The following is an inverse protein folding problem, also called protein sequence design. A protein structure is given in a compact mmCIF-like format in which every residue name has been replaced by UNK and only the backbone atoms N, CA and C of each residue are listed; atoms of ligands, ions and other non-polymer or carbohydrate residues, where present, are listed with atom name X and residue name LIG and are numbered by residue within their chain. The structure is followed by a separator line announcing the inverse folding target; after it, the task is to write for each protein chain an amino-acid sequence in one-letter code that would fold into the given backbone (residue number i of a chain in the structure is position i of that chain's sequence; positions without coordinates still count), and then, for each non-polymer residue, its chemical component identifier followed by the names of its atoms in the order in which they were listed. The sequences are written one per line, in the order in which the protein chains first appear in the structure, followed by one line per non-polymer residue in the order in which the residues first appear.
data_IF_885275113567
#
_entry.id   IF_885275113567
#
_cell.length_a   1.000
_cell.length_b   1.000
_cell.length_c   1.000
_cell.angle_alpha   90.00
_cell.angle_beta   90.00
_cell.angle_gamma   90.00
#
_symmetry.space_group_name_H-M   'P 1'
#
loop_
_entity.id
_entity.type
_entity.pdbx_description
1 polymer ?
#
# COMPACT_ATOMS: atom_id res chain seq x y z
N UNK A 1 24.92 -13.70 16.68
CA UNK A 1 24.53 -15.13 15.69
C UNK A 1 24.79 -15.53 14.95
N UNK A 2 25.59 -14.78 13.82
CA UNK A 2 26.52 -15.24 12.78
C UNK A 2 27.97 -15.75 13.31
N UNK A 3 28.39 -15.08 14.26
CA UNK A 3 29.92 -16.05 15.45
C UNK A 3 29.66 -17.03 16.03
N UNK A 4 28.28 -17.24 16.57
CA UNK A 4 28.24 -18.28 17.36
C UNK A 4 27.96 -19.54 16.17
N UNK A 5 27.39 -19.06 15.34
CA UNK A 5 26.92 -20.15 13.81
C UNK A 5 28.64 -20.73 13.38
N UNK A 6 29.56 -19.56 13.18
CA UNK A 6 30.50 -20.22 12.68
C UNK A 6 31.79 -20.40 13.39
N UNK A 7 31.62 -20.90 15.03
CA UNK A 7 31.99 -21.67 15.54
C UNK A 7 32.23 -23.22 15.61
N UNK A 8 33.15 -23.95 15.28
CA UNK A 8 33.30 -25.68 14.60
C UNK A 8 32.33 -26.15 15.68
N UNK A 9 32.02 -25.82 16.77
CA UNK A 9 31.46 -26.45 17.42
C UNK A 9 29.38 -26.63 17.48
N UNK A 10 29.26 -25.80 16.65
CA UNK A 10 28.14 -25.10 16.08
C UNK A 10 27.89 -25.70 14.75
N UNK A 11 29.06 -26.66 14.04
CA UNK A 11 28.56 -26.50 12.85
C UNK A 11 27.16 -27.77 12.34
N UNK A 12 27.38 -28.27 13.65
CA UNK A 12 25.68 -29.45 13.50
C UNK A 12 24.59 -28.83 13.40
N UNK A 13 24.36 -27.40 14.08
CA UNK A 13 23.35 -26.67 14.69
C UNK A 13 23.46 -25.88 12.66
N UNK A 14 24.08 -25.08 12.56
CA UNK A 14 24.55 -24.50 11.11
C UNK A 14 23.93 -25.10 9.99
N UNK A 15 24.46 -26.65 9.95
CA UNK A 15 23.35 -27.65 9.12
C UNK A 15 22.74 -27.84 9.20
N UNK A 16 21.76 -28.14 10.22
CA UNK A 16 20.34 -27.92 10.50
C UNK A 16 19.16 -26.94 10.23
N UNK A 17 20.30 -25.60 10.77
CA UNK A 17 19.35 -24.44 10.05
C UNK A 17 19.42 -24.03 8.82
N UNK A 18 20.14 -24.81 7.92
CA UNK A 18 20.16 -25.07 6.59
C UNK A 18 19.21 -25.76 5.73
N UNK A 19 19.03 -26.44 6.68
CA UNK A 19 17.92 -27.86 5.97
C UNK A 19 17.13 -27.15 6.41
N UNK A 20 16.70 -26.27 7.29
CA UNK A 20 15.04 -26.13 7.73
C UNK A 20 15.12 -24.45 6.86
N UNK A 21 15.56 -23.87 5.97
CA UNK A 21 15.46 -22.79 5.31
C UNK A 21 14.87 -23.16 3.69
N UNK A 22 13.35 -22.48 4.28
CA UNK A 22 12.89 -22.66 2.70
C UNK A 22 12.97 -21.57 1.94
N UNK A 23 13.20 -20.49 2.12
CA UNK A 23 14.01 -19.56 0.65
C UNK A 23 15.13 -18.45 1.88
N UNK A 24 15.58 -17.34 0.97
CA UNK A 24 16.90 -16.96 1.17
C UNK A 24 16.40 -15.94 0.30
N UNK A 25 16.65 -14.31 1.08
CA UNK A 25 16.68 -12.98 0.35
C UNK A 25 17.60 -12.63 0.49
N UNK A 26 18.36 -11.82 -0.84
CA UNK A 26 19.44 -10.98 -0.81
C UNK A 26 18.91 -9.63 -0.13
N UNK A 27 20.33 -9.38 1.54
CA UNK A 27 19.69 -8.22 1.93
C UNK A 27 21.63 -7.53 1.92
N UNK A 28 21.81 -6.15 1.79
CA UNK A 28 22.21 -5.54 2.24
C UNK A 28 22.36 -5.41 3.53
N UNK A 29 22.66 -5.59 4.57
CA UNK A 29 22.72 -5.16 5.62
C UNK A 29 24.09 -4.11 5.83
N UNK A 30 23.54 -3.08 7.19
CA UNK A 30 24.80 -1.85 7.26
C UNK A 30 25.65 -2.66 8.91
N UNK A 31 26.23 -2.53 8.64
CA UNK A 31 26.86 -3.14 10.28
C UNK A 31 26.93 -2.00 10.98
N UNK A 32 26.69 -1.81 12.62
CA UNK A 32 27.04 -0.90 13.74
C UNK A 32 28.69 -0.14 13.19
N UNK A 33 28.73 0.62 13.59
CA UNK A 33 30.00 1.57 14.13
C UNK A 33 31.14 0.60 14.91
N UNK A 34 30.47 -0.22 15.81
CA UNK A 34 30.60 -1.13 16.79
C UNK A 34 31.18 -2.57 16.47
N UNK A 35 31.09 -3.03 14.93
CA UNK A 35 30.76 -4.46 14.64
C UNK A 35 29.54 -5.30 14.71
N UNK A 36 28.66 -5.04 15.64
CA UNK A 36 27.63 -5.70 16.24
C UNK A 36 26.34 -5.79 14.97
N UNK A 37 25.90 -6.56 15.17
CA UNK A 37 24.56 -6.61 14.10
C UNK A 37 23.55 -6.11 14.79
N UNK A 38 22.91 -5.11 14.00
CA UNK A 38 21.22 -4.45 14.95
C UNK A 38 20.51 -5.35 14.41
N UNK A 39 19.69 -5.70 15.42
CA UNK A 39 18.34 -6.50 15.19
C UNK A 39 17.42 -5.26 14.86
N UNK A 40 16.55 -5.86 13.91
CA UNK A 40 15.43 -4.55 13.25
C UNK A 40 14.08 -5.84 12.83
N UNK A 41 12.81 -4.86 13.06
CA UNK A 41 12.20 -5.56 12.59
C UNK A 41 11.71 -6.02 11.06
N UNK A 42 11.24 -6.92 10.45
CA UNK A 42 11.37 -7.73 9.31
C UNK A 42 9.81 -7.89 8.68
N UNK A 43 9.30 -6.92 8.03
CA UNK A 43 7.98 -7.56 6.98
C UNK A 43 8.40 -8.25 6.38
N UNK A 44 7.47 -9.67 6.28
CA UNK A 44 7.72 -11.02 5.34
C UNK A 44 6.45 -10.16 3.99
N UNK A 45 6.67 -10.44 3.04
CA UNK A 45 5.90 -10.45 1.84
C UNK A 45 5.09 -11.76 2.18
N UNK A 46 3.29 -11.47 1.73
CA UNK A 46 2.45 -12.32 1.45
C UNK A 46 3.11 -13.60 0.95
N UNK A 47 1.93 -14.18 1.32
CA UNK A 47 2.50 -16.17 1.12
C UNK A 47 1.67 -16.86 0.71
N UNK A 48 1.61 -17.68 -0.28
CA UNK A 48 0.57 -19.04 0.16
C UNK A 48 1.08 -20.36 0.78
N UNK A 49 0.40 -21.11 1.28
CA UNK A 49 0.55 -21.98 2.29
C UNK A 49 1.70 -22.95 1.42
N UNK A 50 2.26 -22.97 0.17
CA UNK A 50 2.96 -23.52 -0.39
C UNK A 50 4.65 -22.94 -0.36
N UNK A 51 4.61 -21.47 -0.22
CA UNK A 51 5.26 -20.16 0.69
C UNK A 51 5.87 -19.64 -0.82
N UNK A 52 4.94 -19.64 -1.76
CA UNK A 52 4.97 -18.64 -3.15
C UNK A 52 4.61 -17.73 -2.71
N UNK A 53 4.94 -16.20 -2.92
CA UNK A 53 4.84 -14.89 -2.93
C UNK A 53 3.40 -14.48 -3.84
N UNK A 54 2.93 -13.70 -3.61
CA UNK A 54 1.48 -13.43 -4.17
C UNK A 54 0.81 -12.08 -3.86
N UNK A 55 0.24 -11.32 -4.91
CA UNK A 55 -0.76 -10.14 -4.25
C UNK A 55 -2.11 -10.42 -3.97
N UNK A 56 -2.50 -10.59 -2.96
CA UNK A 56 -3.73 -10.51 -2.64
C UNK A 56 -4.73 -9.54 -3.37
N UNK A 57 -5.99 -10.15 -4.32
CA UNK A 57 -7.06 -9.37 -4.99
C UNK A 57 -7.41 -8.01 -4.08
N UNK A 58 -8.09 -8.48 -2.99
CA UNK A 58 -8.16 -7.35 -1.99
C UNK A 58 -7.47 -6.40 -2.11
N UNK A 59 -6.38 -6.41 -1.93
CA UNK A 59 -5.00 -5.46 -1.88
C UNK A 59 -5.16 -4.23 -3.32
N UNK A 60 -5.07 -5.62 -4.74
CA UNK A 60 -5.62 -4.69 -5.99
C UNK A 60 -6.72 -3.92 -6.24
N UNK A 61 -7.61 -4.52 -5.64
CA UNK A 61 -8.92 -3.71 -5.57
C UNK A 61 -9.21 -2.12 -4.90
N UNK A 62 -8.57 -2.41 -3.61
CA UNK A 62 -8.25 -1.12 -2.61
C UNK A 62 -7.79 -0.20 -3.60
N UNK A 63 -6.33 -0.80 -4.31
CA UNK A 63 -5.84 0.38 -5.47
C UNK A 63 -6.61 1.28 -6.50
N UNK A 64 -7.36 -0.21 -6.72
CA UNK A 64 -8.51 0.22 -7.88
C UNK A 64 -9.33 1.26 -7.33
N UNK A 65 -10.03 1.23 -6.21
CA UNK A 65 -11.04 1.95 -5.98
C UNK A 65 -10.15 3.05 -5.23
N UNK A 66 -9.52 3.30 -4.89
CA UNK A 66 -8.24 4.62 -4.69
C UNK A 66 -8.17 5.51 -6.05
N UNK A 67 -7.77 4.92 -6.86
CA UNK A 67 -7.57 5.69 -8.29
C UNK A 67 -8.66 5.87 -9.05
N UNK A 68 -9.97 5.42 -8.25
CA UNK A 68 -11.07 5.54 -9.00
C UNK A 68 -11.67 7.17 -8.46
N UNK A 69 -12.09 6.83 -7.18
CA UNK A 69 -12.21 8.02 -6.18
C UNK A 69 -11.25 9.26 -6.38
N UNK A 70 -10.30 9.15 -6.32
CA UNK A 70 -9.00 9.95 -7.13
C UNK A 70 -9.82 11.00 -8.38
N UNK A 71 -9.76 10.10 -9.53
CA UNK A 71 -10.33 10.30 -10.55
C UNK A 71 -12.01 11.31 -10.84
N UNK A 72 -12.74 10.65 -9.81
CA UNK A 72 -13.89 11.21 -9.43
C UNK A 72 -13.72 12.36 -8.55
N UNK A 73 -13.19 12.83 -8.17
CA UNK A 73 -13.00 13.73 -7.43
C UNK A 73 -12.33 14.94 -8.34
N UNK A 74 -11.47 14.52 -9.18
CA UNK A 74 -10.50 15.26 -9.67
C UNK A 74 -11.25 15.83 -11.17
N UNK A 75 -12.58 15.48 -11.40
CA UNK A 75 -13.14 15.80 -12.32
C UNK A 75 -14.28 16.40 -11.68
N UNK A 76 -14.27 16.48 -10.50
CA UNK A 76 -15.57 17.20 -9.84
C UNK A 76 -14.81 18.16 -8.58
N UNK A 77 -13.60 18.69 -8.92
CA UNK A 77 -12.84 19.04 -8.20
C UNK A 77 -13.69 20.14 -7.21
N UNK A 78 -14.84 21.18 -7.65
CA UNK A 78 -15.36 22.11 -6.65
C UNK A 78 -16.58 21.39 -6.32
N UNK A 79 -16.70 20.31 -6.45
CA UNK A 79 -17.90 20.13 -5.74
C UNK A 79 -17.73 19.31 -4.57
N UNK A 80 -16.50 18.44 -4.49
CA UNK A 80 -16.01 17.73 -3.50
C UNK A 80 -15.31 18.66 -2.54
N UNK A 81 -14.45 19.68 -2.93
CA UNK A 81 -13.99 20.37 -2.27
C UNK A 81 -15.22 21.02 -1.15
N UNK A 82 -16.23 22.07 -1.92
CA UNK A 82 -17.01 22.60 -1.01
C UNK A 82 -17.89 21.61 -0.44
N UNK A 83 -18.12 20.21 -0.67
CA UNK A 83 -18.52 19.15 0.39
C UNK A 83 -17.71 19.30 1.47
N UNK A 84 -16.19 19.02 1.37
CA UNK A 84 -15.51 18.61 2.61
C UNK A 84 -14.99 20.06 3.12
N UNK A 85 -15.19 21.29 2.91
CA UNK A 85 -15.33 22.74 3.45
C UNK A 85 -16.50 22.50 4.53
N UNK A 86 -17.52 22.27 3.53
CA UNK A 86 -18.95 22.30 4.35
C UNK A 86 -18.74 21.25 5.44
N UNK A 87 -18.43 20.00 5.93
CA UNK A 87 -18.06 19.15 6.49
C UNK A 87 -16.85 19.70 7.62
N UNK A 88 -16.49 19.77 7.30
CA UNK A 88 -14.94 20.51 8.47
C UNK A 88 -15.02 21.62 9.36
N UNK A 89 -15.89 22.47 8.15
CA UNK A 89 -16.14 23.63 8.65
C UNK A 89 -16.84 23.99 10.17
N UNK A 90 -17.37 22.62 10.47
CA UNK A 90 -18.34 22.64 11.63
C UNK A 90 -17.26 21.37 12.54
N UNK A 91 -16.31 21.26 12.65
CA UNK A 91 -15.35 20.73 13.42
C UNK A 91 -13.73 20.02 12.71
N UNK A 92 -12.73 20.67 13.16
CA UNK A 92 -11.51 20.27 12.27
C UNK A 92 -11.15 18.45 12.67
N UNK A 93 -11.75 17.93 14.01
CA UNK A 93 -11.63 17.01 13.87
C UNK A 93 -11.94 15.53 13.20
N UNK A 94 -13.12 16.66 12.40
CA UNK A 94 -13.64 15.56 11.68
C UNK A 94 -13.00 14.96 10.22
N UNK A 95 -11.98 15.50 9.87
CA UNK A 95 -11.40 15.26 8.52
C UNK A 95 -11.77 13.87 8.11
N UNK A 96 -11.25 12.80 8.81
CA UNK A 96 -11.42 11.60 8.69
C UNK A 96 -13.12 11.24 7.99
N UNK A 97 -13.91 11.44 8.78
CA UNK A 97 -15.02 11.56 8.68
C UNK A 97 -15.26 12.08 7.26
N UNK A 98 -15.12 13.00 7.09
CA UNK A 98 -15.69 13.92 5.75
C UNK A 98 -14.91 13.37 4.67
N UNK A 99 -13.80 12.53 4.61
CA UNK A 99 -13.17 11.85 3.63
C UNK A 99 -13.98 10.57 3.53
N UNK A 100 -14.84 9.67 4.77
CA UNK A 100 -15.18 8.82 4.15
C UNK A 100 -16.44 8.94 3.50
N UNK A 101 -17.31 10.66 4.13
CA UNK A 101 -18.84 10.45 3.38
C UNK A 101 -18.53 10.62 2.08
N UNK A 102 -17.19 11.61 1.63
CA UNK A 102 -16.90 11.94 0.12
C UNK A 102 -17.15 10.38 -0.69
N UNK A 103 -15.96 9.29 -0.21
CA UNK A 103 -16.02 7.69 -1.05
C UNK A 103 -17.21 7.21 -0.92
N UNK A 104 -17.91 7.83 0.37
CA UNK A 104 -19.67 6.81 0.12
C UNK A 104 -20.51 7.18 -1.07
N UNK A 105 -20.27 8.64 -1.34
CA UNK A 105 -20.47 9.56 -2.18
C UNK A 105 -20.31 9.08 -3.24
N UNK A 106 -19.46 9.01 -4.00
CA UNK A 106 -18.36 8.54 -5.10
C UNK A 106 -18.88 7.46 -5.31
N UNK A 107 -18.72 6.08 -4.47
CA UNK A 107 -19.24 5.02 -4.51
C UNK A 107 -20.90 4.03 -4.61
N UNK A 108 -21.36 5.50 -3.95
CA UNK A 108 -22.88 4.74 -4.00
C UNK A 108 -23.54 4.64 -4.83
N UNK A 109 -24.55 3.70 -5.47
CA UNK A 109 -25.19 3.46 -6.11
C UNK A 109 -26.86 3.40 -5.67
N UNK A 110 -27.78 4.24 -6.04
CA UNK A 110 -29.20 4.23 -5.38
C UNK A 110 -29.95 2.99 -6.18
N UNK A 111 -30.60 2.36 -4.94
CA UNK A 111 -31.26 0.95 -4.92
C UNK A 111 -32.62 1.54 -4.56
N UNK A 112 -33.34 1.36 -5.60
CA UNK A 112 -35.07 2.00 -5.10
C UNK A 112 -36.01 0.35 -4.11
N UNK A 113 -35.00 -0.65 -4.06
CA UNK A 113 -35.62 -1.47 -3.64
C UNK A 113 -35.00 -2.22 -1.98
N UNK A 114 -33.87 -2.02 -1.85
CA UNK A 114 -32.56 -2.02 -0.93
C UNK A 114 -32.53 -1.27 0.25
N UNK A 115 -32.46 -1.70 1.21
CA UNK A 115 -32.09 -1.07 2.66
C UNK A 115 -30.68 -0.69 2.68
N UNK A 116 -30.94 0.75 3.15
CA UNK A 116 -30.29 1.76 3.11
C UNK A 116 -28.42 1.37 3.49
N UNK A 117 -28.03 0.18 3.92
CA UNK A 117 -26.61 -0.43 3.93
C UNK A 117 -25.54 0.13 2.98
N UNK A 118 -24.53 0.23 3.47
CA UNK A 118 -23.46 1.09 2.17
C UNK A 118 -22.67 -0.38 1.69
N UNK A 119 -22.54 -1.49 2.11
CA UNK A 119 -22.21 -2.27 1.59
C UNK A 119 -23.20 -2.96 0.51
N UNK A 120 -24.39 -2.53 0.33
CA UNK A 120 -24.72 -3.47 -0.67
C UNK A 120 -25.32 -2.32 -1.82
N UNK A 121 -24.95 -1.10 -1.36
CA UNK A 121 -25.22 -0.10 -2.54
C UNK A 121 -23.57 0.26 -3.07
N UNK A 122 -22.55 -0.36 -2.23
CA UNK A 122 -21.17 0.21 -3.19
C UNK A 122 -21.12 -0.50 -4.69
N UNK A 123 -20.76 0.38 -5.57
CA UNK A 123 -20.33 0.09 -6.73
C UNK A 123 -19.34 -0.78 -7.23
N UNK A 124 -18.25 -0.92 -5.79
CA UNK A 124 -17.16 -1.56 -6.11
C UNK A 124 -17.46 -3.16 -5.90
N UNK A 125 -18.75 -3.64 -5.37
CA UNK A 125 -19.01 -5.17 -5.54
C UNK A 125 -19.44 -5.80 -6.64
N UNK A 126 -19.53 -4.95 -7.80
CA UNK A 126 -19.55 -5.69 -9.10
C UNK A 126 -18.04 -5.68 -10.04
N UNK A 127 -17.36 -5.02 -9.28
CA UNK A 127 -16.01 -5.20 -9.33
C UNK A 127 -15.38 -6.71 -8.37
N UNK A 128 -14.59 -8.12 -9.26
CA UNK A 128 -13.91 -8.64 -8.35
C UNK A 128 -12.79 -8.62 -9.14
N UNK A 129 -11.61 -8.97 -7.92
CA UNK A 129 -10.06 -9.09 -8.54
C UNK A 129 -9.70 -10.36 -7.89
N UNK A 130 -9.35 -11.60 -8.67
CA UNK A 130 -8.62 -12.68 -8.19
C UNK A 130 -7.20 -12.16 -7.18
N UNK A 131 -6.58 -12.98 -6.37
CA UNK A 131 -5.17 -13.42 -6.09
C UNK A 131 -4.32 -13.13 -7.46
N UNK A 132 -3.27 -12.52 -7.29
CA UNK A 132 -2.38 -12.86 -8.31
C UNK A 132 -1.88 -14.34 -8.87
N UNK A 133 -1.20 -15.04 -9.81
CA UNK A 133 -0.35 -15.67 -10.23
C UNK A 133 0.25 -16.28 -9.02
N UNK A 134 1.25 -17.42 -8.78
CA UNK A 134 2.41 -17.44 -7.61
C UNK A 134 3.25 -16.31 -8.24
N UNK A 135 4.04 -15.90 -7.49
CA UNK A 135 5.50 -15.33 -8.20
C UNK A 135 6.47 -16.29 -7.15
N UNK A 136 7.69 -15.87 -7.71
CA UNK A 136 9.00 -16.58 -7.12
C UNK A 136 9.23 -15.72 -5.88
N UNK A 137 9.75 -16.77 -5.42
CA UNK A 137 10.91 -15.83 -4.51
C UNK A 137 12.36 -15.21 -4.65
N UNK A 138 12.73 -15.74 -6.00
CA UNK A 138 13.48 -14.53 -6.65
C UNK A 138 13.57 -13.61 -6.73
N UNK A 139 12.01 -13.36 -6.55
CA UNK A 139 10.98 -11.94 -7.20
C UNK A 139 11.46 -10.66 -6.18
N UNK A 140 11.70 -11.38 -4.74
CA UNK A 140 11.58 -10.93 -3.59
C UNK A 140 13.02 -10.07 -3.49
N UNK A 141 13.04 -8.80 -3.06
CA UNK A 141 14.50 -7.66 -2.80
C UNK A 141 13.84 -7.23 -0.76
N UNK A 142 15.16 -7.90 0.25
CA UNK A 142 14.99 -6.84 1.46
C UNK A 142 15.24 -5.40 0.57
N UNK A 143 14.06 -4.65 1.51
CA UNK A 143 14.26 -3.11 1.74
C UNK A 143 13.99 -2.45 2.68
N UNK A 144 14.88 -1.40 3.07
CA UNK A 144 14.67 -0.68 4.11
C UNK A 144 13.65 0.39 3.92
N UNK A 145 12.76 0.79 5.13
CA UNK A 145 11.68 1.38 5.31
C UNK A 145 12.32 2.94 5.06
N UNK A 146 12.47 3.84 4.58
CA UNK A 146 12.37 5.38 4.27
C UNK A 146 10.99 5.96 4.24
N UNK A 147 11.44 6.99 5.53
CA UNK A 147 9.97 7.65 5.21
C UNK A 147 10.36 9.34 4.65
N UNK A 148 9.92 9.71 3.58
CA UNK A 148 9.78 10.85 3.07
C UNK A 148 8.82 11.87 3.54
N UNK A 149 9.67 13.02 3.67
CA UNK A 149 8.63 14.05 4.04
C UNK A 149 8.52 15.37 2.90
N UNK A 150 6.66 15.70 3.18
CA UNK A 150 6.86 16.76 2.43
C UNK A 150 7.36 17.95 2.53
N UNK A 151 7.94 19.05 1.11
CA UNK A 151 8.50 20.46 0.99
C UNK A 151 7.32 21.11 2.26
N UNK A 152 6.30 21.01 2.50
CA UNK A 152 5.01 21.89 2.94
C UNK A 152 5.02 21.35 4.68
N UNK A 153 5.08 20.45 4.79
CA UNK A 153 5.78 19.83 6.60
C UNK A 153 6.53 20.22 7.59
N UNK A 154 6.97 21.50 6.77
CA UNK A 154 8.11 22.34 7.38
C UNK A 154 7.65 23.19 8.70
N UNK A 155 6.01 23.76 8.55
CA UNK A 155 5.38 25.05 9.21
C UNK A 155 4.87 24.17 10.29
N UNK A 156 4.12 23.75 10.47
CA UNK A 156 2.80 23.14 11.02
C UNK A 156 2.46 21.86 11.93
N UNK A 157 3.76 20.73 11.92
CA UNK A 157 3.74 19.34 12.78
C UNK A 157 4.81 19.54 13.16
N UNK A 158 4.71 20.12 14.83
CA UNK A 158 5.64 19.70 15.55
C UNK A 158 5.86 18.44 15.60
N UNK A 159 7.33 18.28 15.43
CA UNK A 159 8.17 16.53 15.60
C UNK A 159 7.82 16.47 16.90
N UNK A 160 7.12 14.95 17.15
CA UNK A 160 7.06 14.47 18.45
C UNK A 160 8.59 14.65 18.78
N UNK A 161 9.13 14.79 20.23
CA UNK A 161 10.63 14.90 20.36
C UNK A 161 11.30 14.18 20.46
N UNK A 162 10.83 12.38 20.26
CA UNK A 162 12.02 11.50 19.23
C UNK A 162 12.66 11.75 18.47
N UNK A 163 11.81 12.66 17.56
CA UNK A 163 12.10 12.97 16.11
C UNK A 163 12.82 14.04 15.92
N UNK A 164 12.77 14.91 17.16
CA UNK A 164 13.87 16.15 17.20
C UNK A 164 15.59 15.89 17.00
N UNK A 165 15.84 14.59 17.73
CA UNK A 165 17.00 14.15 18.21
C UNK A 165 17.47 13.46 17.17
N UNK A 166 16.90 12.96 15.51
CA UNK A 166 17.46 12.74 14.77
C UNK A 166 17.91 14.03 13.25
N UNK A 167 16.62 14.77 13.65
CA UNK A 167 17.23 16.14 12.75
C UNK A 167 18.57 16.72 13.01
N UNK A 168 19.34 16.59 13.75
CA UNK A 168 20.75 17.32 14.39
C UNK A 168 21.35 17.36 12.77
N UNK A 169 21.28 15.94 11.94
CA UNK A 169 22.52 15.67 10.95
C UNK A 169 22.53 16.30 9.86
N UNK A 170 21.61 16.68 9.20
CA UNK A 170 21.65 16.89 7.61
C UNK A 170 20.13 18.00 7.31
N UNK A 171 20.66 19.49 6.83
CA UNK A 171 19.44 19.79 6.22
C UNK A 171 18.87 19.86 4.96
N UNK A 172 19.64 18.65 4.74
CA UNK A 172 19.31 18.48 3.01
C UNK A 172 18.77 17.30 3.24
N UNK A 173 18.15 16.56 4.10
CA UNK A 173 17.92 15.13 4.38
C UNK A 173 16.29 15.42 4.30
N UNK A 174 15.39 14.82 2.61
CA UNK A 174 14.04 15.30 2.60
C UNK A 174 13.21 13.63 3.19
N UNK A 175 14.02 13.13 4.37
CA UNK A 175 13.20 11.59 4.68
C UNK A 175 14.32 11.24 6.03
N UNK A 176 13.63 10.12 6.29
CA UNK A 176 14.31 9.42 7.37
C UNK A 176 14.44 7.96 7.33
N UNK A 177 15.50 7.42 8.02
CA UNK A 177 16.00 5.58 7.00
C UNK A 177 15.11 4.93 8.72
N UNK A 178 14.56 4.30 8.74
CA UNK A 178 13.72 3.45 9.77
C UNK A 178 14.36 1.95 9.61
N UNK A 179 15.04 1.44 11.36
CA UNK A 179 15.21 0.17 11.38
C UNK A 179 14.18 -0.84 10.74
N UNK A 180 13.22 -0.83 9.50
CA UNK A 180 12.30 -1.55 9.35
C UNK A 180 12.32 -1.89 8.43
N UNK A 181 12.52 -3.69 7.80
CA UNK A 181 12.42 -4.37 6.79
C UNK A 181 11.43 -4.73 6.24
N UNK A 182 11.45 -4.45 4.59
CA UNK A 182 10.13 -5.53 4.11
C UNK A 182 11.11 -6.22 3.06
N UNK A 183 10.66 -7.35 3.16
CA UNK A 183 10.22 -8.17 1.34
C UNK A 183 9.28 -7.31 0.50
N UNK A 184 9.87 -6.95 -0.74
CA UNK A 184 9.05 -6.27 -1.58
C UNK A 184 9.31 -6.90 -3.12
N UNK A 185 8.68 -6.73 -4.12
CA UNK A 185 9.07 -7.21 -5.11
C UNK A 185 10.28 -6.60 -5.92
N UNK A 186 10.50 -7.10 -7.15
CA UNK A 186 11.80 -6.26 -7.31
C UNK A 186 11.15 -5.16 -8.31
N UNK A 187 12.24 -4.76 -8.96
CA UNK A 187 11.31 -3.79 -10.32
C UNK A 187 10.98 -4.53 -11.47
N UNK A 188 9.54 -4.30 -12.26
CA UNK A 188 9.97 -5.34 -13.51
C UNK A 188 9.63 -6.92 -13.77
N UNK A 189 9.13 -6.89 -12.03
CA UNK A 189 8.17 -8.40 -12.28
C UNK A 189 6.76 -8.27 -13.05
N UNK A 190 6.58 -9.61 -13.62
CA UNK A 190 4.85 -9.13 -14.43
C UNK A 190 4.24 -9.81 -13.23
N UNK A 191 3.35 -9.24 -12.79
CA UNK A 191 2.02 -9.88 -12.30
C UNK A 191 1.02 -10.17 -13.33
N UNK A 192 0.32 -11.13 -12.75
CA UNK A 192 -1.03 -11.81 -13.83
C UNK A 192 -1.86 -11.79 -12.71
N UNK A 193 -3.22 -11.25 -13.21
CA UNK A 193 -4.08 -11.64 -12.50
C UNK A 193 -6.04 -11.25 -13.04
N UNK A 194 -6.87 -11.66 -12.76
CA UNK A 194 -8.13 -11.87 -13.51
C UNK A 194 -8.90 -10.36 -12.61
N UNK A 195 -9.37 -9.94 -13.63
CA UNK A 195 -10.05 -8.90 -13.49
C UNK A 195 -11.70 -8.88 -13.99
N UNK A 196 -12.73 -9.20 -12.96
CA UNK A 196 -14.19 -9.44 -13.57
C UNK A 196 -14.73 -8.25 -13.28
N UNK A 197 -15.95 -7.50 -14.54
CA UNK A 197 -16.77 -6.81 -14.28
C UNK A 197 -18.17 -7.39 -14.24
N UNK A 198 -19.25 -7.11 -13.39
CA UNK A 198 -20.56 -7.33 -13.43
C UNK A 198 -21.10 -6.46 -14.38
N UNK A 199 -21.71 -6.89 -16.00
CA UNK A 199 -22.50 -6.02 -16.06
C UNK A 199 -23.67 -5.62 -15.62
N UNK A 200 -24.11 -5.58 -14.53
CA UNK A 200 -25.20 -4.96 -14.00
C UNK A 200 -24.41 -3.61 -13.22
N UNK A 201 -23.32 -3.65 -13.16
CA UNK A 201 -22.87 -1.68 -12.81
C UNK A 201 -22.74 -1.26 -14.30
N UNK A 202 -23.63 -1.05 -14.87
CA UNK A 202 -23.88 -0.24 -16.16
C UNK A 202 -25.22 0.16 -15.51
N UNK A 203 -25.78 -0.36 -15.10
CA UNK A 203 -27.45 -0.13 -14.67
C UNK A 203 -27.34 1.06 -13.98
N UNK A 204 -26.24 1.49 -13.50
CA UNK A 204 -25.97 2.38 -12.10
C UNK A 204 -25.11 3.54 -12.05
N UNK A 205 -24.10 3.45 -13.39
CA UNK A 205 -23.16 4.17 -13.96
C UNK A 205 -23.47 4.81 -15.56
N UNK A 206 -24.75 4.68 -15.50
CA UNK A 206 -25.04 5.27 -17.21
C UNK A 206 -24.15 4.73 -18.02
N UNK A 207 -24.32 3.17 -18.39
CA UNK A 207 -24.06 2.70 -19.30
C UNK A 207 -22.59 2.21 -20.29
N UNK A 208 -21.97 3.28 -20.14
CA UNK A 208 -20.27 3.36 -20.83
C UNK A 208 -19.48 3.87 -19.89
N UNK A 209 -19.43 4.38 -18.52
CA UNK A 209 -18.72 4.81 -17.68
C UNK A 209 -17.48 3.76 -16.89
N UNK A 210 -18.04 2.32 -17.10
CA UNK A 210 -16.87 1.29 -16.17
C UNK A 210 -16.57 0.30 -17.20
N UNK A 211 -15.65 0.59 -17.88
CA UNK A 211 -15.66 -0.85 -19.02
C UNK A 211 -13.62 -0.68 -18.36
N UNK A 212 -13.25 -2.07 -18.90
CA UNK A 212 -11.86 -1.85 -18.86
C UNK A 212 -10.78 -1.13 -19.40
N UNK A 213 -11.41 -0.59 -20.59
CA UNK A 213 -10.27 0.39 -21.02
C UNK A 213 -10.16 1.71 -20.38
N UNK A 214 -11.71 2.35 -19.78
CA UNK A 214 -11.63 3.19 -19.39
C UNK A 214 -10.85 3.27 -17.66
N UNK A 215 -10.76 1.60 -17.32
CA UNK A 215 -10.46 1.43 -15.76
C UNK A 215 -8.56 1.93 -16.19
N UNK A 216 -8.03 1.16 -17.18
CA UNK A 216 -6.99 1.23 -17.92
C UNK A 216 -6.63 2.88 -17.82
N UNK A 217 -7.27 4.14 -18.39
CA UNK A 217 -7.20 4.78 -18.31
C UNK A 217 -7.03 5.95 -17.17
N UNK A 218 -8.13 5.77 -16.24
CA UNK A 218 -7.99 6.31 -14.78
C UNK A 218 -6.98 5.34 -13.92
N UNK A 219 -6.42 4.04 -14.00
CA UNK A 219 -4.89 4.00 -13.86
C UNK A 219 -3.66 4.46 -14.19
N UNK A 220 -3.56 4.99 -15.28
CA UNK A 220 -2.60 5.75 -16.23
C UNK A 220 -3.07 7.20 -15.69
N UNK A 221 -4.11 7.70 -15.51
CA UNK A 221 -3.85 9.13 -15.15
C UNK A 221 -3.64 8.90 -13.58
N UNK A 222 -3.87 8.26 -12.33
CA UNK A 222 -3.61 8.25 -11.29
C UNK A 222 -2.18 7.85 -10.76
N UNK A 223 -1.18 6.78 -11.75
CA UNK A 223 0.12 6.62 -11.82
C UNK A 223 0.81 8.33 -11.95
N UNK A 224 0.45 8.65 -13.03
CA UNK A 224 1.13 10.12 -13.39
C UNK A 224 0.33 11.43 -12.64
N UNK A 225 -0.29 11.10 -11.61
CA UNK A 225 -0.50 12.66 -10.93
C UNK A 225 0.82 12.69 -10.37
N UNK A 226 0.97 14.42 -9.90
CA UNK A 226 2.15 14.77 -9.57
C UNK A 226 2.20 14.49 -7.85
N UNK A 227 3.24 13.85 -7.44
CA UNK A 227 3.77 13.67 -5.53
C UNK A 227 3.96 14.92 -5.09
#
# INVERSE_FOLDING_TARGET
MQDFLDRQENREIKKRIGQAVLYSVKAKLTRSKEGSYQYFDVFEFVKDAYGNPYIPGSSVKGMLRTALLSNIVLDNQTFYQEHFDRETARSPQKHKTAGRNIEKEAFWCEKPDIDDSTIVNDIMRYVSVSDSDPLSVSDLAFVKKYDLFSRDDSADHKPSANARKNRRGNKNNRGNELNIYRECLTPGVDITLTLSIDERIDRYFGGDQFNALKLKDVLNRFMNLPL
#
